data_IF_026179428435
#
_entry.id   IF_026179428435
#
_cell.length_a   1.000
_cell.length_b   1.000
_cell.length_c   1.000
_cell.angle_alpha   90.00
_cell.angle_beta   90.00
_cell.angle_gamma   90.00
#
_symmetry.space_group_name_H-M   'P 1'
#
loop_
_entity.id
_entity.type
_entity.pdbx_description
1 polymer ?
#
# COMPACT_ATOMS: atom_id res chain seq x y z
N UNK A 1 -11.97 -25.68 27.43
CA UNK A 1 -11.88 -24.61 26.22
C UNK A 1 -10.21 -23.85 27.13
N UNK A 2 -9.89 -23.81 26.42
CA UNK A 2 -8.61 -23.23 26.10
C UNK A 2 -9.13 -21.68 25.93
N UNK A 3 -8.61 -20.76 26.98
CA UNK A 3 -9.09 -19.54 26.97
C UNK A 3 -7.79 -18.74 25.62
N UNK A 4 -7.80 -18.89 24.56
CA UNK A 4 -6.66 -18.33 23.89
C UNK A 4 -7.16 -17.27 24.15
N UNK A 5 -6.07 -16.64 24.33
CA UNK A 5 -5.54 -15.10 24.73
C UNK A 5 -5.26 -14.09 23.51
N UNK A 6 -6.37 -13.05 23.23
CA UNK A 6 -6.46 -12.33 22.20
C UNK A 6 -5.36 -11.38 22.04
N UNK A 7 -4.94 -11.25 23.26
CA UNK A 7 -3.62 -9.91 23.46
C UNK A 7 -3.06 -9.48 22.08
N UNK A 8 -2.34 -10.30 22.31
CA UNK A 8 -1.25 -10.61 20.66
C UNK A 8 -2.01 -10.29 19.56
N UNK A 9 -3.23 -11.07 19.54
CA UNK A 9 -3.87 -10.49 17.86
C UNK A 9 -4.55 -9.18 18.21
N UNK A 10 -5.05 -8.49 19.12
CA UNK A 10 -5.34 -7.27 19.39
C UNK A 10 -4.47 -5.95 18.97
N UNK A 11 -3.41 -6.21 19.47
CA UNK A 11 -1.92 -5.48 19.57
C UNK A 11 -1.55 -5.65 17.48
N UNK A 12 -1.35 -6.44 17.25
CA UNK A 12 -1.20 -6.73 15.95
C UNK A 12 -2.33 -5.93 14.79
N UNK A 13 -3.55 -6.22 15.43
CA UNK A 13 -4.85 -5.42 14.87
C UNK A 13 -4.80 -4.37 15.10
N UNK A 14 -4.39 -3.24 16.19
CA UNK A 14 -4.43 -2.52 16.04
C UNK A 14 -3.00 -1.57 15.26
N UNK A 15 -2.07 -2.44 15.19
CA UNK A 15 -1.15 -1.52 14.17
C UNK A 15 -1.56 -1.43 12.70
N UNK A 16 -2.29 -2.93 12.65
CA UNK A 16 -2.97 -2.85 10.91
C UNK A 16 -3.87 -2.13 10.43
N UNK A 17 -4.77 -1.84 11.87
CA UNK A 17 -5.70 -1.00 11.55
C UNK A 17 -4.97 0.77 11.04
N UNK A 18 -3.91 1.52 12.32
CA UNK A 18 -3.31 2.61 12.32
C UNK A 18 -2.33 2.68 10.70
N UNK A 19 -2.08 1.09 10.55
CA UNK A 19 -1.38 1.74 9.08
C UNK A 19 -2.26 1.49 7.84
N UNK A 20 -3.43 1.29 7.93
CA UNK A 20 -4.72 1.08 6.79
C UNK A 20 -4.93 2.35 6.76
N UNK A 21 -5.06 3.37 8.30
CA UNK A 21 -6.02 4.71 7.98
C UNK A 21 -4.61 5.85 7.76
N UNK A 22 -3.49 5.17 7.71
CA UNK A 22 -2.42 6.54 7.40
C UNK A 22 -1.61 6.04 6.14
N UNK A 23 -1.45 5.06 6.13
CA UNK A 23 -0.60 4.41 5.05
C UNK A 23 -1.50 4.07 3.74
N UNK A 24 -2.66 3.15 4.06
CA UNK A 24 -4.35 3.72 3.57
C UNK A 24 -4.33 4.84 2.28
N UNK A 25 -3.96 5.99 2.76
CA UNK A 25 -4.31 7.02 2.42
C UNK A 25 -3.50 7.47 1.02
N UNK A 26 -2.74 6.93 0.76
CA UNK A 26 -1.73 6.43 -0.29
C UNK A 26 -2.61 6.77 -1.53
N UNK A 27 -3.34 5.63 -1.35
CA UNK A 27 -4.20 5.05 -2.58
C UNK A 27 -4.77 6.18 -3.24
N UNK A 28 -6.31 6.68 -2.68
CA UNK A 28 -6.80 8.19 -3.27
C UNK A 28 -5.99 8.93 -3.18
N UNK A 29 -5.11 9.68 -2.75
CA UNK A 29 -3.85 10.53 -3.56
C UNK A 29 -3.38 10.00 -4.79
N UNK A 30 -3.09 8.98 -4.88
CA UNK A 30 -2.39 8.08 -5.97
C UNK A 30 -3.28 8.35 -6.99
N UNK A 31 -4.91 8.23 -7.09
CA UNK A 31 -5.80 7.81 -8.24
C UNK A 31 -6.19 9.80 -8.43
N UNK A 32 -6.29 10.45 -7.51
CA UNK A 32 -6.43 11.63 -7.71
C UNK A 32 -5.34 12.37 -8.29
N UNK A 33 -4.14 12.12 -7.77
CA UNK A 33 -2.84 12.69 -8.58
C UNK A 33 -2.60 12.35 -10.09
N UNK A 34 -2.83 10.67 -9.82
CA UNK A 34 -2.27 9.96 -11.11
C UNK A 34 -3.44 10.38 -12.19
N UNK A 35 -4.85 10.48 -11.96
CA UNK A 35 -5.49 11.26 -13.26
C UNK A 35 -5.05 12.82 -13.60
N UNK A 36 -4.83 13.62 -12.38
CA UNK A 36 -4.48 15.31 -13.01
C UNK A 36 -3.13 15.38 -13.71
N UNK A 37 -2.21 14.44 -12.96
CA UNK A 37 -0.88 14.78 -13.27
C UNK A 37 -0.81 14.15 -14.85
N UNK A 38 -1.51 12.79 -14.58
CA UNK A 38 -1.76 11.51 -16.11
C UNK A 38 -2.23 12.71 -17.58
N UNK A 39 -3.28 13.79 -17.31
CA UNK A 39 -3.50 14.41 -18.40
C UNK A 39 -2.85 15.33 -18.98
N UNK A 40 -2.12 15.97 -17.62
CA UNK A 40 -1.22 17.45 -18.08
C UNK A 40 0.26 16.76 -18.83
N UNK A 41 0.61 15.20 -18.09
CA UNK A 41 2.01 14.85 -18.87
C UNK A 41 1.61 13.90 -20.20
N UNK A 42 0.52 13.53 -20.28
CA UNK A 42 0.24 12.73 -21.46
C UNK A 42 0.04 13.49 -22.44
N UNK A 43 0.62 12.94 -24.05
CA UNK A 43 0.22 13.21 -25.22
C UNK A 43 -0.63 13.08 -25.92
N UNK A 44 -1.54 12.32 -25.18
CA UNK A 44 -3.24 11.96 -25.70
C UNK A 44 -4.14 12.04 -24.59
N UNK A 45 -5.15 12.32 -24.73
CA UNK A 45 -6.24 12.70 -23.61
C UNK A 45 -6.98 11.46 -23.36
N UNK A 46 -6.70 10.57 -24.43
CA UNK A 46 -7.14 9.22 -23.76
C UNK A 46 -6.16 8.34 -23.26
N UNK A 47 -5.11 9.00 -23.06
CA UNK A 47 -4.14 8.42 -21.92
C UNK A 47 -3.88 8.73 -20.51
N UNK A 48 -5.05 9.33 -20.21
CA UNK A 48 -4.54 10.22 -19.07
C UNK A 48 -4.66 9.93 -17.73
N UNK A 49 -5.82 8.78 -18.10
CA UNK A 49 -5.88 7.48 -16.65
C UNK A 49 -4.79 6.14 -16.58
N UNK A 50 -4.35 6.09 -17.58
CA UNK A 50 -3.09 5.15 -18.27
C UNK A 50 -2.22 4.75 -16.67
N UNK A 51 -1.97 5.80 -15.86
CA UNK A 51 -0.83 5.64 -14.82
C UNK A 51 -1.62 5.26 -13.75
N UNK A 52 -3.25 5.18 -13.42
CA UNK A 52 -4.05 4.43 -12.58
C UNK A 52 -4.24 3.11 -12.61
N UNK A 53 -4.45 2.98 -14.51
CA UNK A 53 -4.45 1.06 -14.59
C UNK A 53 -2.94 0.46 -14.48
N UNK A 54 -1.80 1.34 -14.55
CA UNK A 54 -0.39 0.83 -14.27
C UNK A 54 0.07 0.30 -13.26
N UNK A 55 -0.80 1.16 -11.77
CA UNK A 55 -0.74 0.82 -10.38
C UNK A 55 -1.64 -0.72 -10.41
N UNK A 56 -3.16 -0.40 -10.67
CA UNK A 56 -3.55 -2.02 -10.94
C UNK A 56 -2.69 -3.03 -10.87
N UNK A 57 -2.28 -2.49 -12.72
CA UNK A 57 -1.44 -3.50 -13.01
C UNK A 57 -0.14 -4.20 -12.49
N UNK A 58 0.22 -3.57 -12.08
CA UNK A 58 1.32 -3.56 -10.86
C UNK A 58 1.36 -4.32 -9.95
N UNK A 59 0.23 -4.02 -9.57
CA UNK A 59 -0.49 -4.90 -7.92
C UNK A 59 -0.37 -6.38 -8.81
N UNK A 60 -1.59 -6.27 -9.59
CA UNK A 60 -2.00 -7.85 -10.24
C UNK A 60 -0.37 -8.63 -10.55
N UNK A 61 0.44 -8.54 -11.60
CA UNK A 61 1.75 -8.70 -11.57
C UNK A 61 2.52 -9.14 -10.39
N UNK A 62 2.42 -8.33 -8.82
CA UNK A 62 3.38 -8.25 -7.99
C UNK A 62 2.81 -9.87 -7.06
N UNK A 63 1.30 -9.61 -7.04
CA UNK A 63 0.62 -10.59 -6.11
C UNK A 63 1.51 -12.02 -5.86
N UNK A 64 1.82 -12.61 -6.71
CA UNK A 64 1.80 -13.93 -6.54
C UNK A 64 3.29 -14.21 -5.83
N UNK A 65 3.93 -13.35 -6.48
CA UNK A 65 6.15 -13.37 -6.04
C UNK A 65 5.81 -12.92 -4.43
N UNK A 66 4.89 -11.64 -4.62
CA UNK A 66 4.65 -10.91 -2.79
C UNK A 66 4.21 -11.71 -1.91
N UNK A 67 2.99 -12.86 -2.70
CA UNK A 67 2.61 -13.89 -1.54
C UNK A 67 3.74 -14.49 -1.03
N UNK A 68 4.43 -15.32 -2.36
CA UNK A 68 5.77 -16.28 -1.79
C UNK A 68 6.69 -15.76 -0.74
N UNK A 69 7.06 -14.29 -1.03
CA UNK A 69 8.43 -13.65 -0.04
C UNK A 69 7.16 -13.55 1.59
N UNK A 70 6.43 -13.42 1.19
CA UNK A 70 4.85 -13.23 2.56
C UNK A 70 5.12 -15.30 3.19
N UNK A 71 5.18 -15.90 2.62
CA UNK A 71 5.28 -17.22 2.75
C UNK A 71 6.77 -17.78 3.28
N UNK A 72 7.98 -17.40 2.64
CA UNK A 72 9.16 -17.93 3.30
C UNK A 72 9.57 -17.01 4.02
N UNK A 73 9.69 -15.70 4.17
CA UNK A 73 9.93 -14.64 5.04
C UNK A 73 9.07 -13.79 6.51
N UNK A 74 7.74 -14.20 5.71
CA UNK A 74 6.65 -13.86 7.08
C UNK A 74 6.20 -12.47 6.81
N UNK A 75 4.78 -12.12 6.97
CA UNK A 75 4.00 -10.90 6.31
C UNK A 75 4.85 -9.71 6.80
N UNK A 76 5.64 -9.38 7.60
CA UNK A 76 6.27 -8.60 8.22
C UNK A 76 7.63 -8.12 6.78
N UNK A 77 7.96 -9.21 6.25
CA UNK A 77 9.00 -8.78 5.46
C UNK A 77 8.25 -8.38 3.79
N UNK A 78 7.38 -8.95 3.55
CA UNK A 78 6.39 -8.50 2.74
C UNK A 78 5.97 -7.48 2.74
N UNK A 79 5.06 -6.98 3.71
CA UNK A 79 4.97 -5.14 4.30
C UNK A 79 5.65 -4.44 3.98
N UNK A 80 7.40 -4.96 4.61
CA UNK A 80 8.54 -4.03 3.77
C UNK A 80 8.89 -3.92 2.58
N UNK A 81 8.54 -5.09 1.78
CA UNK A 81 8.69 -4.86 0.78
C UNK A 81 8.07 -4.23 0.15
N UNK A 82 6.42 -4.32 0.19
CA UNK A 82 5.77 -3.41 -0.55
C UNK A 82 5.87 -1.87 0.16
N UNK A 83 6.31 -1.61 0.99
CA UNK A 83 6.35 0.13 1.00
C UNK A 83 7.74 0.77 0.58
N UNK A 84 8.90 -0.66 0.42
CA UNK A 84 10.05 -0.21 -0.16
C UNK A 84 9.35 0.05 -1.64
N UNK A 85 8.90 -0.59 -2.40
CA UNK A 85 8.24 -0.81 -3.89
C UNK A 85 7.28 1.02 -3.87
N UNK A 86 6.65 1.02 -2.80
CA UNK A 86 5.74 2.19 -3.34
C UNK A 86 6.68 3.19 -2.78
N UNK A 87 7.64 3.48 -2.08
CA UNK A 87 8.80 4.61 -1.79
C UNK A 87 9.15 4.96 -3.17
N UNK A 88 10.00 3.60 -3.77
CA UNK A 88 10.63 3.98 -5.19
C UNK A 88 9.89 4.14 -6.08
N UNK A 89 8.32 3.98 -5.62
CA UNK A 89 7.97 4.41 -7.30
C UNK A 89 6.91 5.71 -6.93
N UNK A 90 7.18 6.16 -5.94
CA UNK A 90 6.36 7.81 -5.31
C UNK A 90 7.48 8.46 -5.64
N UNK A 91 9.25 8.46 -5.71
CA UNK A 91 10.29 9.31 -5.94
C UNK A 91 10.26 9.10 -7.28
N UNK A 92 10.02 7.97 -8.52
CA UNK A 92 10.28 7.87 -9.63
C UNK A 92 8.93 8.49 -10.42
N UNK A 93 7.92 8.63 -9.50
CA UNK A 93 6.85 9.92 -10.14
C UNK A 93 7.20 11.52 -9.47
N UNK A 94 7.74 11.50 -8.82
CA UNK A 94 8.42 12.57 -8.44
C UNK A 94 9.28 13.39 -9.46
N UNK A 95 10.34 12.49 -9.70
CA UNK A 95 11.59 12.94 -10.48
C UNK A 95 10.35 12.72 -11.71
N UNK A 96 9.47 12.09 -12.38
CA UNK A 96 9.27 12.01 -13.98
C UNK A 96 8.57 13.20 -14.13
N UNK A 97 7.88 14.37 -13.08
CA UNK A 97 7.12 15.62 -12.79
C UNK A 97 8.24 16.24 -12.85
N UNK A 98 9.34 16.48 -13.00
CA UNK A 98 10.33 17.21 -12.54
C UNK A 98 10.65 17.27 -14.51
N UNK A 99 11.22 16.21 -15.07
CA UNK A 99 11.15 15.86 -16.48
C UNK A 99 10.55 16.11 -17.26
N UNK A 100 9.37 16.09 -17.00
CA UNK A 100 8.11 15.87 -17.69
C UNK A 100 7.81 14.96 -18.23
N UNK A 101 8.13 13.43 -18.09
CA UNK A 101 8.68 12.06 -18.73
C UNK A 101 6.98 11.86 -18.61
N UNK A 102 5.76 10.96 -19.82
CA UNK A 102 5.46 10.37 -19.08
C UNK A 102 5.36 9.10 -18.98
N UNK A 103 6.31 8.37 -19.94
CA UNK A 103 6.72 6.76 -19.38
C UNK A 103 7.59 6.94 -18.09
N UNK A 104 8.29 7.83 -17.54
CA UNK A 104 8.37 7.51 -16.51
C UNK A 104 7.92 7.68 -15.11
N UNK A 105 6.31 8.39 -15.36
CA UNK A 105 5.22 8.73 -14.55
C UNK A 105 4.82 6.95 -14.62
N UNK A 106 4.85 6.59 -15.42
CA UNK A 106 3.42 4.97 -15.79
C UNK A 106 4.83 4.24 -15.22
N UNK A 107 6.09 4.47 -15.39
CA UNK A 107 6.75 3.10 -14.67
C UNK A 107 6.85 3.58 -13.00
N UNK A 108 6.96 4.34 -12.71
CA UNK A 108 6.54 4.66 -11.48
C UNK A 108 5.60 4.33 -10.58
N UNK A 109 4.13 4.81 -11.30
CA UNK A 109 2.60 4.17 -10.99
C UNK A 109 2.82 2.88 -11.26
N UNK A 110 3.65 1.87 -11.83
CA UNK A 110 3.92 0.36 -11.66
C UNK A 110 4.34 0.05 -10.63
N UNK A 111 5.16 0.37 -10.13
CA UNK A 111 6.19 0.18 -8.76
C UNK A 111 4.69 0.64 -7.58
N UNK A 112 4.49 1.72 -7.78
CA UNK A 112 3.17 1.52 -6.60
C UNK A 112 2.56 0.93 -6.47
N UNK A 113 1.77 -0.11 -7.68
CA UNK A 113 1.42 -1.47 -7.42
C UNK A 113 2.02 -2.32 -6.93
N UNK A 114 3.06 -2.02 -6.32
CA UNK A 114 3.92 -3.53 -5.50
C UNK A 114 3.16 -3.44 -4.30
N UNK A 115 2.96 -1.66 -3.51
CA UNK A 115 2.30 -1.24 -2.11
C UNK A 115 0.86 -1.33 -2.00
N UNK A 116 0.82 -0.98 -3.00
CA UNK A 116 -0.93 -1.66 -3.66
C UNK A 116 -1.55 -2.92 -3.15
N UNK A 117 -0.41 -3.89 -3.74
CA UNK A 117 -0.47 -5.38 -3.33
C UNK A 117 -0.31 -5.65 -2.00
N UNK A 118 0.59 -5.03 -1.57
CA UNK A 118 0.96 -5.24 0.18
C UNK A 118 -0.20 -4.92 1.01
N UNK A 119 -0.62 -3.49 0.46
CA UNK A 119 -1.83 -3.20 1.65
C UNK A 119 -2.81 -4.10 1.54
N UNK A 120 -3.51 -4.60 0.50
CA UNK A 120 -4.61 -5.97 0.24
C UNK A 120 -4.17 -7.02 1.00
N UNK A 121 -2.63 -7.11 1.39
CA UNK A 121 -2.76 -8.03 2.50
C UNK A 121 -3.05 -7.97 3.99
N UNK A 122 -2.92 -6.87 4.35
CA UNK A 122 -3.16 -6.21 5.57
C UNK A 122 -4.42 -6.76 6.57
N UNK A 123 -5.41 -7.17 5.77
CA UNK A 123 -6.70 -7.89 6.50
C UNK A 123 -6.51 -9.25 6.57
N UNK A 124 -5.88 -9.80 5.77
CA UNK A 124 -5.36 -11.22 5.86
C UNK A 124 -4.39 -11.59 6.98
N UNK A 125 -3.39 -10.66 7.21
CA UNK A 125 -3.10 -10.32 8.09
C UNK A 125 -2.92 -10.56 9.91
N UNK A 126 -4.30 -9.48 9.65
CA UNK A 126 -4.90 -9.22 10.92
C UNK A 126 -5.71 -10.70 11.52
N UNK A 127 -5.48 -11.59 10.63
CA UNK A 127 -6.42 -12.87 10.98
C UNK A 127 -5.37 -14.02 11.25
N UNK A 128 -4.45 -13.78 10.90
CA UNK A 128 -2.89 -14.94 11.41
C UNK A 128 -2.62 -15.04 12.88
N UNK A 129 -3.56 -14.52 13.64
CA UNK A 129 -3.26 -14.08 15.25
C UNK A 129 -4.23 -14.38 15.98
N UNK A 130 -5.17 -14.23 15.36
CA UNK A 130 -6.54 -14.75 15.73
C UNK A 130 -7.57 -15.34 16.24
N UNK A 131 -7.89 -15.36 17.36
CA UNK A 131 -9.30 -17.00 17.65
C UNK A 131 -9.90 -17.12 16.62
N UNK A 132 -10.43 -17.81 16.14
CA UNK A 132 -11.79 -18.28 15.35
C UNK A 132 -13.14 -17.48 15.41
N UNK A 133 -13.46 -16.64 16.88
CA UNK A 133 -14.57 -16.16 17.17
C UNK A 133 -13.54 -14.35 16.64
N UNK A 134 -12.99 -14.03 16.79
CA UNK A 134 -12.02 -12.64 16.71
C UNK A 134 -11.82 -12.80 14.91
N UNK A 135 -11.65 -13.81 14.68
CA UNK A 135 -10.99 -13.29 13.06
C UNK A 135 -12.08 -12.04 12.37
N UNK A 136 -13.50 -12.38 12.26
CA UNK A 136 -14.34 -11.44 11.55
C UNK A 136 -14.05 -10.00 11.79
N UNK A 137 -14.34 -9.84 13.35
CA UNK A 137 -13.91 -8.40 13.70
C UNK A 137 -12.47 -7.66 13.38
N UNK A 138 -11.47 -8.53 13.62
CA UNK A 138 -10.39 -8.21 13.08
C UNK A 138 -9.88 -7.87 11.70
N UNK A 139 -11.03 -8.35 10.55
CA UNK A 139 -10.88 -8.00 9.64
C UNK A 139 -11.70 -6.49 9.16
N UNK A 140 -13.39 -6.56 9.55
CA UNK A 140 -13.65 -5.59 10.39
C UNK A 140 -13.21 -4.37 10.46
N UNK A 141 -12.20 -4.15 11.28
CA UNK A 141 -11.61 -3.00 12.29
C UNK A 141 -10.58 -2.64 10.62
N UNK A 142 -9.83 -3.24 10.46
CA UNK A 142 -8.95 -2.88 9.28
C UNK A 142 -9.76 -2.63 7.89
N UNK A 143 -10.69 -2.77 7.61
CA UNK A 143 -11.19 -2.09 6.57
C UNK A 143 -12.18 -0.68 6.98
N UNK A 144 -12.56 -1.00 8.22
CA UNK A 144 -12.62 0.27 9.08
C UNK A 144 -11.65 1.72 8.86
N UNK A 145 -10.60 1.20 8.92
CA UNK A 145 -9.25 2.03 9.04
C UNK A 145 -8.98 2.34 7.16
N UNK A 146 -9.83 1.57 6.44
CA UNK A 146 -9.55 1.73 5.20
C UNK A 146 -10.73 3.05 4.96
N UNK A 147 -11.58 3.00 5.78
CA UNK A 147 -12.53 4.15 5.63
C UNK A 147 -12.17 5.57 5.88
N UNK A 148 -11.31 5.67 6.86
CA UNK A 148 -10.47 6.72 7.87
C UNK A 148 -9.48 6.92 6.06
N UNK A 149 -8.71 6.26 5.78
CA UNK A 149 -8.01 6.50 4.73
C UNK A 149 -8.55 7.14 3.47
N UNK A 150 -9.78 6.73 2.97
CA UNK A 150 -10.51 7.26 2.28
C UNK A 150 -10.89 8.91 2.24
N UNK A 151 -11.07 9.54 3.84
CA UNK A 151 -11.33 10.41 4.41
C UNK A 151 -9.74 11.61 4.13
N UNK A 152 -8.68 10.54 4.54
CA UNK A 152 -7.11 11.69 4.93
C UNK A 152 -6.76 12.11 3.61
N UNK A 153 -6.79 10.49 2.55
CA UNK A 153 -6.15 10.70 1.20
C UNK A 153 -6.51 12.01 0.49
N UNK A 154 -7.84 12.60 0.27
CA UNK A 154 -8.26 13.46 -0.87
C UNK A 154 -7.39 15.01 0.06
N UNK A 155 -8.08 14.98 1.07
CA UNK A 155 -8.12 16.03 2.13
C UNK A 155 -6.34 16.34 2.04
N UNK A 156 -5.43 15.65 2.29
CA UNK A 156 -3.68 15.49 2.16
C UNK A 156 -3.59 16.30 0.72
N UNK A 157 -4.30 15.91 -0.15
CA UNK A 157 -4.03 16.33 -1.47
C UNK A 157 -4.05 18.06 -1.48
N UNK A 158 -5.71 17.84 -1.55
CA UNK A 158 -5.80 19.63 -1.35
C UNK A 158 -4.83 20.17 -0.46
N UNK A 159 -4.67 20.02 0.62
CA UNK A 159 -3.46 20.56 1.38
C UNK A 159 -2.50 20.73 1.33
N UNK A 160 -1.68 19.82 0.11
CA UNK A 160 -0.49 19.63 -0.06
C UNK A 160 0.04 20.49 -1.68
N UNK A 161 -1.58 20.31 -2.41
CA UNK A 161 -1.47 20.93 -3.71
C UNK A 161 -1.70 22.60 -3.44
N UNK A 162 -3.00 22.84 -2.70
CA UNK A 162 -3.26 24.11 -2.25
C UNK A 162 -2.16 25.01 -2.04
N UNK A 163 -1.27 24.30 -0.57
CA UNK A 163 -0.26 25.40 -0.35
C UNK A 163 0.98 25.93 -1.26
N UNK A 164 1.10 25.58 -2.48
CA UNK A 164 2.12 26.14 -3.24
C UNK A 164 1.64 27.09 -4.45
N UNK A 165 0.04 27.19 -4.09
CA UNK A 165 -0.22 28.57 -5.30
C UNK A 165 0.09 28.49 -6.95
N UNK A 166 0.86 26.86 -7.24
CA UNK A 166 1.07 26.96 -8.76
C UNK A 166 0.23 26.35 -9.15
N UNK A 167 -0.20 27.03 -10.53
CA UNK A 167 -1.10 25.88 -11.62
C UNK A 167 0.05 24.82 -12.55
N UNK A 168 1.30 25.02 -12.19
CA UNK A 168 2.07 23.98 -12.84
C UNK A 168 1.84 22.92 -12.34
N UNK A 169 2.52 21.70 -12.90
CA UNK A 169 2.54 20.16 -12.90
C UNK A 169 3.35 19.89 -11.43
N UNK A 170 3.97 20.86 -11.01
CA UNK A 170 4.95 20.85 -9.72
C UNK A 170 3.94 20.90 -8.49
N UNK A 171 3.18 21.60 -8.94
CA UNK A 171 2.11 21.29 -7.26
C UNK A 171 1.86 19.80 -7.36
N UNK A 172 1.85 19.02 -8.08
CA UNK A 172 1.63 17.49 -7.50
C UNK A 172 3.11 17.00 -6.51
N UNK A 173 3.90 17.50 -6.36
CA UNK A 173 5.45 17.40 -6.11
C UNK A 173 5.01 16.75 -4.68
N UNK A 174 4.70 17.54 -4.06
CA UNK A 174 4.57 17.65 -2.75
C UNK A 174 4.04 16.10 -2.06
N UNK A 175 2.91 15.87 -2.92
CA UNK A 175 2.18 14.69 -2.61
C UNK A 175 2.82 13.55 -2.72
N UNK A 176 3.73 13.55 -3.99
CA UNK A 176 4.97 12.39 -3.94
C UNK A 176 5.91 12.22 -3.19
N UNK A 177 6.83 13.63 -2.44
CA UNK A 177 7.30 13.50 -1.06
C UNK A 177 6.66 12.81 0.52
N UNK A 178 5.58 13.16 0.41
CA UNK A 178 4.24 12.48 1.21
C UNK A 178 4.28 11.31 1.35
N UNK A 179 4.28 10.81 0.38
CA UNK A 179 4.12 9.21 0.11
C UNK A 179 5.28 8.50 0.39
N UNK A 180 5.91 9.49 0.11
CA UNK A 180 7.74 8.83 0.78
C UNK A 180 7.88 8.90 2.02
N UNK A 181 7.64 9.81 2.46
CA UNK A 181 7.54 9.80 4.23
C UNK A 181 6.56 8.97 4.70
N UNK A 182 4.99 8.44 4.20
CA UNK A 182 4.31 7.84 4.89
C UNK A 182 4.74 6.42 4.55
N UNK A 183 5.60 5.75 3.43
CA UNK A 183 5.79 5.03 3.75
C UNK A 183 7.46 4.52 4.01
N UNK A 184 8.18 5.68 4.56
CA UNK A 184 9.06 5.37 5.38
C UNK A 184 8.82 4.79 6.79
N UNK A 185 7.86 5.82 7.34
CA UNK A 185 6.62 6.00 8.81
C UNK A 185 6.23 4.52 8.92
N UNK A 186 6.06 3.96 7.56
CA UNK A 186 5.07 2.12 7.32
C UNK A 186 6.06 1.21 7.95
N UNK A 187 7.22 1.59 7.40
CA UNK A 187 8.49 0.39 7.61
C UNK A 187 9.04 0.42 9.12
N UNK A 188 8.83 1.39 10.06
CA UNK A 188 9.12 1.54 11.50
C UNK A 188 7.49 1.36 11.92
N UNK A 189 6.24 1.21 11.54
CA UNK A 189 4.92 0.65 11.97
C UNK A 189 5.64 -0.95 11.62
N UNK A 190 5.91 -1.35 10.52
CA UNK A 190 5.64 -2.99 10.71
C UNK A 190 7.12 -3.30 11.58
N UNK A 191 7.85 -2.76 11.87
CA UNK A 191 8.81 -3.29 12.84
C UNK A 191 8.20 -3.81 14.25
N UNK A 192 7.01 -2.89 14.33
CA UNK A 192 6.07 -3.52 15.55
C UNK A 192 5.17 -4.76 15.73
N UNK A 193 4.98 -5.23 13.97
CA UNK A 193 4.50 -6.17 13.83
C UNK A 193 5.14 -7.58 14.49
N UNK A 194 3.97 -8.44 15.24
CA UNK A 194 4.79 -9.26 15.70
C UNK A 194 3.48 -10.30 15.40
N UNK A 195 4.05 -11.01 14.13
CA UNK A 195 3.06 -12.08 13.33
C UNK A 195 4.29 -13.85 13.66
N UNK A 196 3.72 -14.82 13.52
CA UNK A 196 4.47 -16.30 13.57
C UNK A 196 5.09 -16.10 12.36
N UNK A 197 6.15 -16.47 11.75
CA UNK A 197 6.37 -17.28 10.61
C UNK A 197 5.50 -17.93 10.20
N UNK A 198 4.84 -18.60 9.04
CA UNK A 198 4.42 -19.29 8.77
C UNK A 198 4.52 -20.72 8.71
N UNK A 199 4.27 -21.88 9.44
CA UNK A 199 4.55 -23.37 9.25
C UNK A 199 5.06 -23.40 7.92
N UNK A 200 6.53 -23.70 7.86
CA UNK A 200 7.00 -23.97 6.30
C UNK A 200 6.21 -25.34 5.77
N UNK A 201 5.66 -25.29 5.08
CA UNK A 201 4.97 -26.58 4.19
C UNK A 201 5.81 -27.71 4.33
N UNK A 202 5.73 -28.68 5.00
CA UNK A 202 6.42 -30.29 5.25
C UNK A 202 6.71 -30.42 3.40
N UNK A 203 7.80 -30.45 3.28
CA UNK A 203 8.15 -31.27 1.68
C UNK A 203 7.51 -32.67 1.36
N UNK A 204 6.79 -33.22 1.95
CA UNK A 204 6.36 -34.51 1.81
C UNK A 204 5.03 -34.71 1.89
N UNK A 205 4.26 -34.14 1.69
CA UNK A 205 2.69 -33.64 2.02
C UNK A 205 2.69 -35.12 1.03
N UNK A 206 2.31 -36.13 0.95
CA UNK A 206 1.78 -37.17 -0.81
C UNK A 206 0.64 -36.34 -1.71
N UNK A 207 0.84 -35.94 -2.49
CA UNK A 207 -0.31 -35.87 -3.66
C UNK A 207 -1.21 -36.38 -3.87
N UNK A 208 -2.13 -35.91 -3.12
CA UNK A 208 -3.68 -37.18 -2.87
C UNK A 208 -3.83 -37.23 -3.98
N UNK A 209 -3.99 -38.51 -4.81
CA UNK A 209 -4.73 -38.58 -6.45
C UNK A 209 -5.80 -38.04 -6.54
#
# INVERSE_FOLDING_TARGET
MTVIDDTRAKRNVAVLVTAQAFLGSQMPMYFVVGGLAGQQLSPNVCLATLPISMIVFGSMTTAPWLSTVMQRFGRRAGFVAGAFGGMTGAALCAYALTIQSFMTFLLGSYLIGIYMCSQGFFRFAATDTASDAFRPKAISYVMAGGLISAIIGPQLVGFLTGANGDATMMRFFPVYLAAIALNAVGMVLFAFLNIPKPPVPAVDAPKGR
#
